data_IF_349174499365
#
_entry.id   IF_349174499365
#
_cell.length_a   1.000
_cell.length_b   1.000
_cell.length_c   1.000
_cell.angle_alpha   90.00
_cell.angle_beta   90.00
_cell.angle_gamma   90.00
#
_symmetry.space_group_name_H-M   'P 1'
#
loop_
_entity.id
_entity.type
_entity.pdbx_description
1 polymer ?
#
# COMPACT_ATOMS: atom_id res chain seq x y z
N UNK A 1 19.75 4.05 -6.36
CA UNK A 1 18.20 4.66 -5.21
C UNK A 1 17.87 5.64 -6.27
N UNK A 2 16.35 4.99 -6.61
CA UNK A 2 15.34 5.83 -7.52
C UNK A 2 14.55 6.39 -6.20
N UNK A 3 14.00 7.58 -6.87
CA UNK A 3 13.37 8.98 -5.90
C UNK A 3 12.17 8.57 -6.02
N UNK A 4 11.40 7.81 -7.15
CA UNK A 4 10.27 7.74 -7.51
C UNK A 4 9.62 6.54 -7.10
N UNK A 5 10.53 5.47 -6.71
CA UNK A 5 10.28 3.96 -6.08
C UNK A 5 10.18 4.35 -4.17
N UNK A 6 11.12 5.09 -3.47
CA UNK A 6 10.93 5.82 -2.50
C UNK A 6 9.66 6.53 -2.13
N UNK A 7 9.06 7.49 -2.99
CA UNK A 7 7.92 8.17 -2.54
C UNK A 7 6.65 7.07 -3.05
N UNK A 8 6.66 6.21 -3.79
CA UNK A 8 5.41 5.43 -4.00
C UNK A 8 5.55 4.01 -2.36
N UNK A 9 6.77 3.88 -2.50
CA UNK A 9 6.45 3.13 -1.08
C UNK A 9 6.15 4.07 0.08
N UNK A 10 6.65 4.94 0.49
CA UNK A 10 5.94 5.99 1.39
C UNK A 10 4.13 5.97 1.22
N UNK A 11 3.70 6.67 0.15
CA UNK A 11 2.25 6.26 -0.11
C UNK A 11 1.82 5.24 0.25
N UNK A 12 2.06 4.36 -0.27
CA UNK A 12 1.41 2.94 -0.18
C UNK A 12 1.61 2.44 1.57
N UNK A 13 2.85 2.65 2.15
CA UNK A 13 2.86 2.43 3.51
C UNK A 13 1.57 3.22 4.41
N UNK A 14 1.62 4.27 3.62
CA UNK A 14 0.94 5.45 4.73
C UNK A 14 -0.53 5.14 4.48
N UNK A 15 -1.13 4.72 3.21
CA UNK A 15 -2.56 4.06 2.97
C UNK A 15 -2.38 2.91 3.44
N UNK A 16 -1.64 2.07 3.64
CA UNK A 16 -1.95 0.89 4.53
C UNK A 16 -1.72 0.73 6.24
N UNK A 17 -1.33 1.92 6.32
CA UNK A 17 -1.80 2.46 7.62
C UNK A 17 -2.74 3.11 8.16
N UNK A 18 -3.52 3.76 6.99
CA UNK A 18 -4.53 4.26 7.48
C UNK A 18 -5.59 3.40 7.43
N UNK A 19 -5.79 1.96 6.81
CA UNK A 19 -6.10 0.95 6.34
C UNK A 19 -5.84 -0.15 7.33
N UNK A 20 -5.52 0.13 8.42
CA UNK A 20 -4.98 -1.15 8.94
C UNK A 20 -4.38 -2.48 8.70
N UNK A 21 -4.05 -1.98 7.01
CA UNK A 21 -3.29 -2.90 6.69
C UNK A 21 -4.37 -3.92 5.54
N UNK A 22 -5.49 -3.28 5.43
CA UNK A 22 -6.90 -3.44 4.29
C UNK A 22 -6.23 -3.12 3.18
N UNK A 23 -6.48 -4.08 2.42
CA UNK A 23 -5.77 -4.07 0.77
C UNK A 23 -7.29 -3.70 -0.03
N UNK A 24 -8.17 -4.40 0.38
CA UNK A 24 -9.77 -4.12 -0.29
C UNK A 24 -10.36 -3.22 0.71
N UNK A 25 -11.75 -3.20 0.06
CA UNK A 25 -13.19 -2.69 0.25
C UNK A 25 -13.21 -1.04 0.26
N UNK A 26 -14.24 -0.39 0.95
CA UNK A 26 -14.25 0.96 0.89
C UNK A 26 -13.16 1.52 1.98
N UNK A 27 -12.75 1.16 2.95
CA UNK A 27 -12.05 1.24 3.90
C UNK A 27 -10.47 0.55 3.35
N UNK A 28 -10.31 0.22 2.29
CA UNK A 28 -8.89 -0.84 1.59
C UNK A 28 -7.83 0.12 1.24
N UNK A 29 -6.74 0.61 1.40
CA UNK A 29 -5.65 0.85 0.95
C UNK A 29 -5.76 1.05 -0.66
N UNK A 30 -5.89 0.22 -1.44
CA UNK A 30 -6.35 0.63 -3.12
C UNK A 30 -7.13 1.71 -2.93
N UNK A 31 -8.50 1.49 -2.49
CA UNK A 31 -9.10 2.90 -2.66
C UNK A 31 -9.08 4.00 -1.74
N UNK A 32 -8.25 3.83 -0.85
CA UNK A 32 -7.52 5.23 -0.56
C UNK A 32 -6.89 6.21 -1.35
N UNK A 33 -5.66 5.17 -2.01
CA UNK A 33 -5.00 5.65 -3.28
C UNK A 33 -5.50 5.69 -4.63
N UNK A 34 -7.02 5.33 -4.90
CA UNK A 34 -7.54 5.63 -5.99
C UNK A 34 -7.21 4.22 -6.94
N UNK A 35 -6.08 3.19 -6.67
CA UNK A 35 -6.05 2.27 -7.32
C UNK A 35 -6.88 1.13 -7.34
N UNK A 36 -7.00 0.46 -8.74
CA UNK A 36 -7.15 -1.31 -8.84
C UNK A 36 -6.09 -2.11 -7.42
N UNK A 37 -6.90 -2.87 -6.32
CA UNK A 37 -6.57 -3.69 -5.99
C UNK A 37 -5.18 -4.35 -6.20
N UNK A 38 -5.84 -5.11 -7.63
CA UNK A 38 -4.40 -5.90 -8.26
C UNK A 38 -3.48 -4.89 -8.64
N UNK A 39 -3.29 -3.52 -9.10
CA UNK A 39 -2.18 -2.78 -9.10
C UNK A 39 -1.49 -2.08 -7.89
N UNK A 40 -2.19 -2.26 -6.88
CA UNK A 40 -1.46 -1.69 -5.23
C UNK A 40 -0.70 -3.39 -4.63
N UNK A 41 -0.83 -4.68 -5.09
CA UNK A 41 -0.66 -5.45 -4.92
C UNK A 41 0.48 -5.82 -5.89
N UNK A 42 0.60 -5.03 -7.10
CA UNK A 42 1.93 -5.23 -8.13
C UNK A 42 3.21 -4.69 -7.57
N UNK A 43 2.84 -2.94 -7.20
CA UNK A 43 3.48 -2.03 -6.78
C UNK A 43 4.21 -2.60 -5.34
N UNK A 44 3.46 -3.39 -4.14
CA UNK A 44 3.60 -3.92 -3.35
C UNK A 44 4.78 -4.52 -3.27
N UNK A 45 4.59 -6.21 -3.98
CA UNK A 45 5.23 -6.93 -4.45
C UNK A 45 6.73 -6.52 -5.02
N UNK A 46 6.53 -5.54 -6.08
CA UNK A 46 7.58 -4.90 -6.72
C UNK A 46 9.03 -3.69 -5.46
N UNK A 47 8.13 -3.40 -4.15
CA UNK A 47 9.24 -2.53 -3.62
C UNK A 47 8.90 -2.95 -2.31
N UNK A 48 8.54 -4.34 -2.36
CA UNK A 48 8.83 -5.03 -1.00
C UNK A 48 7.96 -4.82 0.26
N UNK A 49 6.86 -4.17 -0.30
CA UNK A 49 5.93 -3.92 1.17
C UNK A 49 5.14 -4.91 1.31
N UNK A 50 5.03 -5.55 2.46
CA UNK A 50 4.33 -6.42 2.97
C UNK A 50 2.81 -5.99 3.77
N UNK A 51 1.84 -6.48 3.38
CA UNK A 51 0.65 -6.02 4.35
C UNK A 51 0.51 -6.24 5.90
N UNK A 52 1.19 -7.14 6.10
CA UNK A 52 1.62 -8.26 7.69
C UNK A 52 2.21 -6.54 8.59
N UNK A 53 3.24 -6.17 7.48
CA UNK A 53 3.83 -4.68 8.38
C UNK A 53 2.49 -3.43 9.13
N UNK A 54 1.89 -3.56 9.14
CA UNK A 54 0.67 -2.40 8.93
C UNK A 54 -0.91 -3.03 9.70
N UNK A 55 -0.76 -4.04 9.96
CA UNK A 55 -1.82 -5.42 10.42
C UNK A 55 -2.03 -5.30 11.85
N UNK A 56 -2.19 -4.80 12.58
CA UNK A 56 -2.15 -5.18 14.29
C UNK A 56 -1.43 -3.99 15.22
N UNK A 57 -0.88 -2.85 14.55
CA UNK A 57 -0.66 -1.79 15.52
C UNK A 57 -2.29 -0.83 15.94
#
# INVERSE_FOLDING_TARGET
MNTVETAMRTCISRALHASRGRIYGEAGAAKLLGLKPSTLQSKMRKLGVERRDFVGA
#
